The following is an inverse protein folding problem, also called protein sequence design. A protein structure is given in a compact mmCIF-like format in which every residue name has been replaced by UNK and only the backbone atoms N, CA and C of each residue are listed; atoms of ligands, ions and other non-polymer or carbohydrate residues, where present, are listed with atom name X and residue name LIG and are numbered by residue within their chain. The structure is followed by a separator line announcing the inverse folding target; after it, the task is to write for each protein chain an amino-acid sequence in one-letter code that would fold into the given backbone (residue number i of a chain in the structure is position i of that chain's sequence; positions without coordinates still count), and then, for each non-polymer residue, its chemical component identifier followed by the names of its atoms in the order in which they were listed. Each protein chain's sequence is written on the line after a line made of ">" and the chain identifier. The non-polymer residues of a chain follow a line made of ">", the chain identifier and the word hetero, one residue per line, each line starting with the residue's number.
data_IF_312570955425
#
_entry.id   IF_312570955425
#
_cell.length_a   1.000
_cell.length_b   1.000
_cell.length_c   1.000
_cell.angle_alpha   90.00
_cell.angle_beta   90.00
_cell.angle_gamma   90.00
#
_symmetry.space_group_name_H-M   'P 1'
#
loop_
_entity.id
_entity.type
_entity.pdbx_description
1 polymer ?
#
# COMPACT_ATOMS: atom_id res chain seq x y z
N UNK A 1 -23.88 31.29 1.42
CA UNK A 1 -24.53 30.00 1.93
C UNK A 1 -24.96 29.37 0.04
N UNK A 2 -23.54 28.36 0.23
CA UNK A 2 -23.78 27.04 -0.78
C UNK A 2 -23.91 25.71 -0.48
N UNK A 3 -25.21 25.06 -0.78
CA UNK A 3 -25.27 23.85 -0.26
C UNK A 3 -24.81 22.71 -1.40
N UNK A 4 -24.31 21.81 -1.04
CA UNK A 4 -23.75 20.66 -1.54
C UNK A 4 -23.97 19.33 -0.88
N UNK A 5 -23.61 17.90 -1.25
CA UNK A 5 -24.17 17.06 -1.36
C UNK A 5 -22.93 16.37 -1.21
N UNK A 6 -22.62 15.21 -0.21
CA UNK A 6 -21.80 14.34 -0.50
C UNK A 6 -21.91 12.79 0.31
N UNK A 7 -21.76 12.01 -0.38
CA UNK A 7 -21.95 10.40 0.07
C UNK A 7 -20.68 10.37 1.17
N UNK A 8 -21.04 9.99 2.06
CA UNK A 8 -20.19 9.27 3.66
C UNK A 8 -20.46 7.98 3.64
N UNK A 9 -19.27 7.61 4.38
CA UNK A 9 -19.48 6.36 4.81
C UNK A 9 -19.26 5.93 6.93
N UNK A 10 -19.75 4.99 7.24
CA UNK A 10 -19.54 4.77 8.50
C UNK A 10 -19.20 3.05 8.92
N UNK A 11 -18.15 3.22 9.32
CA UNK A 11 -17.74 1.66 9.60
C UNK A 11 -17.62 1.43 11.22
N UNK A 12 -18.66 0.71 11.58
CA UNK A 12 -18.57 0.29 13.29
C UNK A 12 -17.65 -0.70 13.65
N UNK A 13 -16.60 -0.29 13.91
CA UNK A 13 -15.29 -0.93 14.32
C UNK A 13 -15.86 -2.05 15.63
N UNK A 14 -17.32 -1.93 16.21
CA UNK A 14 -17.10 -3.24 17.28
C UNK A 14 -17.78 -4.11 16.76
N UNK A 15 -18.43 -4.18 15.30
CA UNK A 15 -18.90 -5.02 14.18
C UNK A 15 -17.76 -5.89 13.36
N UNK A 16 -16.71 -4.94 13.14
CA UNK A 16 -15.44 -5.34 12.41
C UNK A 16 -14.62 -6.56 12.87
N UNK A 17 -14.78 -7.74 12.40
CA UNK A 17 -14.03 -9.24 12.25
C UNK A 17 -13.16 -9.09 11.50
N UNK A 18 -12.64 -8.04 11.09
CA UNK A 18 -11.09 -8.51 10.21
C UNK A 18 -10.40 -9.55 9.28
N UNK A 19 -11.80 -9.69 8.54
CA UNK A 19 -11.86 -10.60 7.57
C UNK A 19 -11.42 -10.48 5.84
N UNK A 20 -10.69 -9.25 5.61
CA UNK A 20 -10.49 -9.16 4.60
C UNK A 20 -11.21 -8.95 3.18
N UNK A 21 -12.39 -9.19 3.64
CA UNK A 21 -13.27 -9.03 2.30
C UNK A 21 -13.50 -8.30 1.42
N UNK A 22 -13.97 -6.71 2.16
CA UNK A 22 -13.72 -6.09 1.10
C UNK A 22 -12.88 -5.05 0.59
N UNK A 23 -11.46 -5.79 1.02
CA UNK A 23 -9.73 -5.75 0.61
C UNK A 23 -9.99 -6.34 -0.74
N UNK A 24 -10.22 -7.78 -0.45
CA UNK A 24 -10.68 -8.72 -1.95
C UNK A 24 -11.06 -8.05 -3.32
N UNK A 25 -12.71 -8.00 -3.07
CA UNK A 25 -13.23 -7.58 -3.44
C UNK A 25 -12.79 -6.32 -4.61
N UNK A 26 -12.46 -5.50 -3.85
CA UNK A 26 -11.96 -3.98 -4.06
C UNK A 26 -10.83 -4.29 -5.58
N UNK A 27 -9.87 -4.95 -4.80
CA UNK A 27 -8.49 -5.44 -5.54
C UNK A 27 -9.23 -6.17 -6.84
N UNK A 28 -9.94 -7.09 -6.87
CA UNK A 28 -10.38 -7.91 -8.07
C UNK A 28 -11.78 -6.89 -9.19
N UNK A 29 -12.12 -5.96 -8.40
CA UNK A 29 -12.91 -5.08 -9.50
C UNK A 29 -11.88 -3.94 -10.01
N UNK A 30 -10.53 -3.51 -9.39
CA UNK A 30 -10.14 -2.35 -9.34
C UNK A 30 -8.44 -2.10 -10.00
N UNK A 31 -7.74 -2.91 -8.51
CA UNK A 31 -6.21 -2.88 -9.25
C UNK A 31 -5.70 -4.12 -9.27
N UNK A 32 -6.29 -5.15 -10.20
CA UNK A 32 -5.66 -6.66 -10.34
C UNK A 32 -5.19 -6.49 -11.82
N UNK A 33 -4.82 -5.39 -12.18
CA UNK A 33 -3.38 -5.08 -13.14
C UNK A 33 -2.42 -4.58 -12.95
N UNK A 34 -1.43 -5.25 -14.17
CA UNK A 34 0.11 -4.55 -14.05
C UNK A 34 0.23 -3.18 -13.46
N UNK A 35 1.13 -2.93 -12.78
CA UNK A 35 1.68 -1.85 -11.91
C UNK A 35 0.75 -1.41 -10.89
N UNK A 36 -0.40 -2.75 -10.19
CA UNK A 36 -0.82 -1.87 -9.36
C UNK A 36 -1.45 -3.19 -8.70
N UNK A 37 -0.51 -4.33 -8.41
CA UNK A 37 -0.35 -5.57 -7.78
C UNK A 37 -0.40 -5.37 -5.85
N UNK A 38 0.70 -4.30 -5.85
CA UNK A 38 1.09 -3.77 -4.94
C UNK A 38 -0.19 -2.89 -4.15
N UNK A 39 -0.99 -1.93 -4.96
CA UNK A 39 -1.91 -1.56 -4.55
C UNK A 39 -3.36 -1.77 -3.83
N UNK A 40 -3.78 -1.35 -2.63
CA UNK A 40 -4.84 -1.96 -2.04
C UNK A 40 -5.78 -0.70 -1.17
N UNK A 41 -6.37 -0.24 -2.59
CA UNK A 41 -7.24 1.03 -2.13
C UNK A 41 -8.15 0.89 -0.93
N UNK A 42 -8.90 -0.53 -0.18
CA UNK A 42 -9.51 -0.94 0.20
C UNK A 42 -8.18 -1.61 0.79
N UNK A 43 -7.75 -1.43 2.48
CA UNK A 43 -6.81 -2.37 3.20
C UNK A 43 -7.32 -2.26 4.60
N UNK A 44 -7.15 -3.42 5.02
CA UNK A 44 -7.70 -3.58 6.69
C UNK A 44 -6.52 -3.79 7.47
N UNK A 45 -6.72 -3.45 8.93
CA UNK A 45 -5.19 -3.08 9.81
C UNK A 45 -5.57 -3.92 11.02
N UNK A 46 -4.62 -4.71 11.76
CA UNK A 46 -4.78 -5.21 13.17
C UNK A 46 -3.89 -3.89 14.20
N UNK A 47 -4.44 -3.82 14.84
CA UNK A 47 -3.99 -2.63 16.39
C UNK A 47 -3.71 -3.50 17.46
N UNK A 48 -2.45 -3.14 17.64
CA UNK A 48 -1.92 -2.72 17.62
C UNK A 48 -0.83 -2.88 16.00
N UNK A 49 -0.16 -1.28 15.23
CA UNK A 49 0.57 -2.03 14.17
C UNK A 49 1.42 -1.05 13.52
N UNK A 50 2.05 -1.46 12.48
CA UNK A 50 2.68 -0.60 11.75
C UNK A 50 2.03 0.36 10.45
N UNK A 51 0.65 -0.79 10.10
CA UNK A 51 -0.07 -0.09 9.07
C UNK A 51 -0.06 -0.41 7.43
N UNK A 52 -0.43 0.35 6.49
CA UNK A 52 0.17 -0.07 5.19
C UNK A 52 0.18 1.22 4.26
N UNK A 53 1.13 2.50 4.01
CA UNK A 53 1.99 1.85 3.81
C UNK A 53 2.67 1.52 5.17
N UNK A 54 4.08 1.34 5.74
CA UNK A 54 4.24 0.88 7.11
C UNK A 54 4.76 2.60 7.71
N UNK A 55 4.26 2.97 8.77
CA UNK A 55 4.99 3.57 9.30
C UNK A 55 3.96 5.39 9.06
N UNK A 56 2.46 5.00 8.03
CA UNK A 56 1.54 6.23 7.24
C UNK A 56 1.71 7.02 8.28
N UNK A 57 1.04 6.87 9.51
CA UNK A 57 0.33 7.56 10.69
C UNK A 57 1.82 8.53 10.87
N UNK A 58 3.01 8.11 10.70
CA UNK A 58 4.11 9.19 11.74
C UNK A 58 3.79 10.33 10.04
N UNK A 59 3.80 11.73 10.45
CA UNK A 59 3.47 12.91 9.85
C UNK A 59 4.52 13.75 9.85
N UNK A 60 5.36 13.36 11.53
CA UNK A 60 7.08 13.74 10.71
C UNK A 60 7.67 13.17 9.63
N UNK A 61 7.92 12.04 9.42
CA UNK A 61 8.53 11.45 8.45
C UNK A 61 7.47 11.81 7.18
N UNK A 62 6.31 11.55 6.95
CA UNK A 62 5.55 11.39 5.73
C UNK A 62 5.77 13.14 5.24
N UNK A 63 5.57 13.52 6.02
CA UNK A 63 4.76 15.28 5.78
C UNK A 63 3.56 15.36 5.20
N UNK A 64 2.57 14.82 5.55
CA UNK A 64 0.91 14.48 5.01
C UNK A 64 0.49 15.64 5.36
N UNK A 65 -1.05 15.98 5.06
CA UNK A 65 -2.06 16.74 5.53
C UNK A 65 -1.51 18.06 5.78
N UNK A 66 -1.81 19.12 6.37
CA UNK A 66 -2.14 20.36 6.98
C UNK A 66 -1.90 20.71 8.74
N UNK A 67 -1.17 21.75 8.59
CA UNK A 67 -0.73 22.47 9.70
C UNK A 67 -1.28 24.04 9.55
N UNK A 68 -1.69 24.29 10.79
CA UNK A 68 -2.40 25.37 11.22
C UNK A 68 -1.25 26.55 11.67
N UNK A 69 -0.75 27.89 11.16
CA UNK A 69 0.00 28.81 11.67
C UNK A 69 -0.20 29.14 12.69
N UNK A 70 0.38 30.54 13.66
CA UNK A 70 -0.23 31.27 14.60
C UNK A 70 -0.81 32.07 13.91
N UNK A 71 -0.62 32.59 12.75
CA UNK A 71 -1.90 33.56 11.90
C UNK A 71 -3.29 33.12 11.35
N UNK A 72 -3.14 31.49 12.24
CA UNK A 72 -5.09 30.78 11.90
C UNK A 72 -5.01 30.49 10.79
N UNK A 73 -4.02 30.58 9.58
CA UNK A 73 -4.15 30.23 8.20
C UNK A 73 -3.39 28.47 8.22
N UNK A 74 -4.22 27.75 6.86
CA UNK A 74 -3.57 26.68 6.90
C UNK A 74 -2.57 26.25 6.14
N UNK A 75 -1.32 25.65 6.03
CA UNK A 75 -0.64 25.37 5.23
C UNK A 75 -0.02 24.22 4.96
N UNK A 76 0.27 23.12 3.60
CA UNK A 76 0.53 21.83 4.09
C UNK A 76 1.98 21.57 4.59
N UNK A 77 2.02 20.71 5.22
CA UNK A 77 3.18 20.34 6.21
C UNK A 77 4.18 19.84 5.37
N UNK A 78 3.93 19.26 4.10
CA UNK A 78 5.20 18.82 3.10
C UNK A 78 5.69 20.42 2.02
N UNK A 79 4.93 21.76 2.66
CA UNK A 79 5.37 22.93 2.26
C UNK A 79 4.91 23.32 0.68
N UNK A 80 4.92 24.71 0.53
CA UNK A 80 3.95 25.73 -0.28
C UNK A 80 4.11 25.15 -1.60
N UNK A 81 3.73 25.56 -2.92
CA UNK A 81 3.76 25.98 -4.18
C UNK A 81 5.42 25.77 -4.53
N UNK A 82 6.21 26.44 -4.01
CA UNK A 82 7.60 26.49 -4.45
C UNK A 82 8.19 25.44 -4.32
N UNK A 83 8.15 25.18 -2.93
CA UNK A 83 8.85 23.74 -2.31
C UNK A 83 8.51 22.37 -3.16
N UNK A 84 7.27 22.50 -3.45
CA UNK A 84 6.52 21.28 -4.29
C UNK A 84 7.16 21.38 -5.57
N UNK A 85 7.64 22.83 -6.05
CA UNK A 85 7.71 22.88 -7.86
C UNK A 85 9.72 22.66 -7.79
N UNK A 86 10.51 23.03 -6.34
CA UNK A 86 11.76 22.30 -6.28
C UNK A 86 12.19 21.45 -6.29
N UNK A 87 11.12 20.52 -5.83
CA UNK A 87 10.69 18.92 -5.43
C UNK A 87 10.31 18.41 -6.44
N UNK A 88 10.08 18.81 -7.66
CA UNK A 88 9.46 18.02 -8.53
C UNK A 88 9.97 16.82 -9.59
N UNK A 89 11.34 17.04 -9.64
CA UNK A 89 11.78 16.01 -10.57
C UNK A 89 12.54 14.36 -9.22
N UNK A 90 12.51 14.90 -7.79
CA UNK A 90 12.64 13.87 -6.69
C UNK A 90 11.82 13.94 -5.79
N UNK A 91 10.87 13.49 -5.31
CA UNK A 91 9.64 13.48 -4.23
C UNK A 91 10.82 13.30 -2.93
N UNK A 92 11.29 13.63 -2.11
CA UNK A 92 12.44 13.31 -0.54
C UNK A 92 11.02 12.67 0.45
N UNK A 93 9.98 12.86 0.50
CA UNK A 93 8.72 12.08 1.23
C UNK A 93 8.26 11.22 0.40
N UNK A 94 8.14 10.50 -0.76
CA UNK A 94 7.42 9.60 -1.55
C UNK A 94 7.70 8.12 -0.89
N UNK A 95 6.95 7.69 -0.35
CA UNK A 95 7.07 6.37 0.03
C UNK A 95 7.82 5.47 -1.06
N UNK A 96 8.21 4.47 -0.18
CA UNK A 96 9.29 3.09 -1.47
C UNK A 96 8.56 2.28 -1.55
N UNK A 97 8.69 1.39 -2.41
CA UNK A 97 7.76 0.57 -2.45
C UNK A 97 8.26 -0.68 -1.22
N UNK A 98 9.39 -1.10 -0.62
CA UNK A 98 9.80 -1.38 0.30
C UNK A 98 8.59 -0.84 2.21
N UNK A 99 8.36 0.13 1.37
CA UNK A 99 7.40 1.03 2.72
C UNK A 99 5.95 -0.20 2.62
N UNK A 100 5.64 0.09 1.30
CA UNK A 100 4.17 -1.23 0.82
C UNK A 100 4.90 -2.63 0.94
N UNK A 101 4.71 -3.54 0.22
CA UNK A 101 5.93 -4.85 -0.02
C UNK A 101 6.24 -4.98 -1.40
N UNK A 102 7.43 -5.58 -1.83
CA UNK A 102 7.19 -6.18 -3.24
C UNK A 102 6.49 -7.07 -3.47
N UNK A 103 5.98 -6.87 -4.69
CA UNK A 103 4.54 -7.37 -5.25
C UNK A 103 5.39 -8.84 -5.71
N UNK A 104 4.79 -10.41 -5.75
CA UNK A 104 5.20 -11.35 -5.57
C UNK A 104 4.44 -12.75 -6.21
N UNK A 105 4.74 -13.42 -6.98
CA UNK A 105 4.04 -14.89 -6.90
C UNK A 105 4.78 -16.00 -7.02
N UNK A 106 4.17 -17.24 -7.52
CA UNK A 106 5.03 -18.80 -7.09
C UNK A 106 5.04 -18.96 -8.67
N UNK A 107 6.07 -20.01 -8.94
CA UNK A 107 6.11 -20.79 -9.92
C UNK A 107 5.13 -22.39 -9.81
N UNK A 108 4.17 -21.94 -10.17
CA UNK A 108 3.57 -23.44 -9.90
C UNK A 108 3.57 -24.40 -10.85
N UNK A 109 4.27 -23.88 -12.23
CA UNK A 109 4.25 -24.87 -13.00
C UNK A 109 5.56 -25.87 -12.31
N UNK A 110 6.47 -25.74 -11.75
CA UNK A 110 7.70 -26.59 -10.97
C UNK A 110 7.02 -27.60 -10.47
N UNK A 111 5.80 -27.36 -9.74
CA UNK A 111 4.91 -28.41 -9.02
C UNK A 111 3.98 -29.42 -10.04
N UNK A 112 3.98 -29.16 -11.37
CA UNK A 112 3.51 -30.23 -12.23
C UNK A 112 4.38 -30.48 -13.26
N UNK A 113 5.16 -29.68 -13.80
CA UNK A 113 6.63 -30.22 -14.96
C UNK A 113 7.92 -30.97 -13.97
N UNK A 114 8.06 -30.88 -12.83
CA UNK A 114 9.20 -31.32 -12.56
C UNK A 114 9.19 -32.54 -12.68
N UNK A 115 10.71 -33.31 -13.37
CA UNK A 115 10.81 -34.29 -13.69
C UNK A 115 11.52 -35.03 -11.99
N UNK A 116 11.75 -36.56 -12.26
CA UNK A 116 11.80 -37.33 -11.19
C UNK A 116 13.13 -36.73 -10.55
N UNK A 117 12.91 -36.80 -9.54
CA UNK A 117 14.23 -36.36 -8.80
C UNK A 117 13.89 -36.65 -7.16
N UNK A 118 15.31 -36.77 -6.36
CA UNK A 118 14.85 -37.23 -5.16
C UNK A 118 14.11 -36.49 -4.22
N UNK A 119 14.09 -34.96 -4.18
CA UNK A 119 13.75 -33.86 -3.37
C UNK A 119 12.21 -33.94 -3.92
N UNK A 120 11.53 -33.22 -3.15
CA UNK A 120 10.01 -32.81 -3.53
C UNK A 120 10.05 -31.58 -3.94
N UNK A 121 9.64 -31.28 -5.18
CA UNK A 121 9.38 -29.93 -6.09
C UNK A 121 8.27 -28.81 -4.97
N UNK A 122 8.99 -27.47 -5.10
CA UNK A 122 8.63 -26.71 -4.25
C UNK A 122 7.87 -25.68 -5.12
N UNK A 123 7.32 -24.57 -4.91
CA UNK A 123 6.65 -23.64 -5.98
C UNK A 123 6.98 -22.53 -5.29
N UNK A 124 8.68 -22.11 -5.83
CA UNK A 124 9.63 -20.49 -4.99
C UNK A 124 8.75 -19.52 -5.48
N UNK A 125 9.11 -18.19 -4.36
CA UNK A 125 8.64 -17.10 -5.08
C UNK A 125 9.57 -16.00 -5.58
N UNK A 126 8.77 -15.68 -6.62
CA UNK A 126 9.15 -14.76 -7.42
C UNK A 126 8.91 -12.84 -7.61
N UNK A 127 9.58 -12.12 -7.71
CA UNK A 127 9.05 -10.78 -7.50
C UNK A 127 8.38 -10.63 -9.29
N UNK A 128 6.99 -9.81 -8.77
CA UNK A 128 6.32 -9.47 -9.97
C UNK A 128 7.00 -7.94 -10.77
N UNK A 129 7.94 -7.76 -9.99
CA UNK A 129 8.61 -6.16 -9.99
C UNK A 129 10.16 -6.68 -11.59
N UNK A 130 10.75 -7.60 -11.04
CA UNK A 130 12.00 -8.14 -11.33
C UNK A 130 12.16 -9.48 -11.95
N UNK A 131 10.76 -10.21 -12.03
CA UNK A 131 11.27 -11.63 -12.14
C UNK A 131 12.10 -12.49 -11.41
N UNK A 132 12.93 -12.42 -10.85
CA UNK A 132 13.73 -12.88 -9.94
C UNK A 132 13.40 -13.85 -8.92
N UNK A 133 13.84 -14.82 -8.47
CA UNK A 133 13.77 -15.37 -6.87
C UNK A 133 13.43 -14.34 -6.01
N UNK A 134 12.96 -14.15 -5.39
CA UNK A 134 13.18 -13.70 -4.11
C UNK A 134 12.82 -14.38 -3.16
N UNK A 135 13.08 -13.75 -1.69
CA UNK A 135 12.50 -14.17 -0.33
C UNK A 135 11.38 -13.33 0.00
N UNK A 136 9.95 -13.68 0.44
CA UNK A 136 9.17 -13.20 0.91
C UNK A 136 9.06 -12.28 2.36
N UNK A 137 9.77 -11.24 2.58
CA UNK A 137 10.35 -10.39 4.24
C UNK A 137 8.86 -9.92 5.00
N UNK A 138 8.00 -9.46 3.62
CA UNK A 138 6.92 -8.60 4.21
C UNK A 138 5.64 -8.34 3.24
N UNK A 139 4.43 -8.22 3.92
CA UNK A 139 3.43 -8.15 3.32
C UNK A 139 1.80 -7.00 3.57
N UNK A 140 1.55 -6.48 2.72
CA UNK A 140 0.28 -5.77 3.56
C UNK A 140 -1.14 -6.96 4.13
#
# INVERSE_FOLDING_TARGET
>A
MRVMAQMAMVMNLDKCIGCHTCSVTCKQAWTNRSGMEYVWFNNVETRPGLGYPRGYQDQEEWKGGWVRTDAGRLKLKAGGRLNKLLNIFSNPKMPSIQDYYEPWTYDYETLLNAPAQENFPVATPHSLISGEQMNVEWSA
#
